data_IF_036117719537
#
_entry.id   IF_036117719537
#
_cell.length_a   1.000
_cell.length_b   1.000
_cell.length_c   1.000
_cell.angle_alpha   90.00
_cell.angle_beta   90.00
_cell.angle_gamma   90.00
#
_symmetry.space_group_name_H-M   'P 1'
#
loop_
_entity.id
_entity.type
_entity.pdbx_description
1 polymer ?
#
# COMPACT_ATOMS: atom_id res chain seq x y z
N UNK A 1 28.20 12.07 13.80
CA UNK A 1 27.08 12.87 14.27
C UNK A 1 25.79 12.20 13.39
N UNK A 2 24.82 11.45 14.32
CA UNK A 2 23.52 10.75 13.87
C UNK A 2 22.68 11.86 12.74
N UNK A 3 23.04 10.97 11.33
CA UNK A 3 22.02 11.62 10.38
C UNK A 3 20.80 11.16 9.92
N UNK A 4 20.58 9.70 10.83
CA UNK A 4 18.92 9.68 10.87
C UNK A 4 18.17 9.84 11.35
N UNK A 5 17.11 10.25 11.17
CA UNK A 5 15.92 10.73 12.12
C UNK A 5 15.48 9.84 13.27
N UNK A 6 15.42 10.45 14.58
CA UNK A 6 15.21 9.70 15.06
C UNK A 6 14.14 8.04 15.35
N UNK A 7 14.71 7.65 15.92
CA UNK A 7 13.42 5.94 15.83
C UNK A 7 12.61 6.46 15.43
N UNK A 8 11.85 5.95 15.54
CA UNK A 8 10.23 6.05 15.67
C UNK A 8 9.94 5.47 16.55
N UNK A 9 9.24 5.35 17.53
CA UNK A 9 8.53 4.97 18.92
C UNK A 9 7.49 3.84 18.19
N UNK A 10 6.61 4.09 17.37
CA UNK A 10 5.75 3.69 16.61
C UNK A 10 6.77 2.41 15.75
N UNK A 11 5.83 1.08 16.25
CA UNK A 11 6.51 0.13 15.32
C UNK A 11 5.55 -0.55 14.66
N UNK A 12 4.48 0.31 14.34
CA UNK A 12 2.87 0.12 13.25
C UNK A 12 3.53 -0.52 11.93
N UNK A 13 4.67 0.64 11.95
CA UNK A 13 4.63 1.36 10.18
C UNK A 13 6.20 0.78 9.52
N UNK A 14 6.53 0.19 8.52
CA UNK A 14 7.36 -0.51 7.56
C UNK A 14 7.31 -0.16 6.35
N UNK A 15 7.99 -0.08 5.74
CA UNK A 15 8.22 -0.40 4.29
C UNK A 15 8.46 -1.78 3.62
N UNK A 16 8.13 -2.46 2.93
CA UNK A 16 9.21 -3.86 2.49
C UNK A 16 10.48 -3.68 2.00
N UNK A 17 11.52 -4.27 2.09
CA UNK A 17 12.14 -4.42 1.61
C UNK A 17 12.30 -4.32 0.10
N UNK A 18 12.86 -3.48 -0.68
CA UNK A 18 12.58 -3.34 -2.07
C UNK A 18 14.06 -3.62 -3.33
N UNK A 19 14.02 -3.68 -4.54
CA UNK A 19 15.13 -3.42 -4.90
C UNK A 19 15.63 -1.80 -5.15
N UNK A 20 16.26 -1.49 -4.83
CA UNK A 20 17.01 -0.25 -4.64
C UNK A 20 18.38 -0.35 -5.81
N UNK A 21 18.38 1.26 -6.51
CA UNK A 21 19.08 1.55 -6.98
C UNK A 21 19.93 2.73 -6.61
N UNK A 22 21.30 2.72 -6.65
CA UNK A 22 22.24 3.62 -6.01
C UNK A 22 22.34 4.47 -7.19
N UNK A 23 22.11 5.94 -7.71
CA UNK A 23 23.00 7.24 -8.57
C UNK A 23 23.97 7.49 -8.56
N UNK A 24 24.45 6.91 -8.05
CA UNK A 24 26.04 7.73 -7.68
C UNK A 24 26.94 7.21 -8.44
N UNK A 25 28.07 8.38 -8.87
CA UNK A 25 29.24 7.91 -8.96
C UNK A 25 30.24 9.00 -8.38
N UNK A 26 31.18 8.23 -7.80
CA UNK A 26 32.10 8.79 -6.63
C UNK A 26 32.22 8.25 -5.63
N UNK A 27 32.49 9.00 -4.39
CA UNK A 27 33.70 8.64 -3.09
C UNK A 27 32.29 7.73 -2.56
N UNK A 28 31.33 8.16 -2.61
CA UNK A 28 29.88 7.61 -2.00
C UNK A 28 30.00 6.05 -2.03
N UNK A 29 30.09 5.43 -2.91
CA UNK A 29 30.08 4.06 -3.66
C UNK A 29 31.31 3.33 -2.45
N UNK A 30 32.58 4.46 -2.77
CA UNK A 30 33.52 3.52 -2.03
C UNK A 30 33.23 2.97 -0.85
N UNK A 31 32.77 4.18 0.28
CA UNK A 31 32.28 4.06 1.72
C UNK A 31 31.31 2.71 2.42
N UNK A 32 30.05 2.65 0.87
CA UNK A 32 29.40 1.18 1.07
C UNK A 32 29.66 -0.12 0.57
N UNK A 33 30.98 0.09 -0.59
CA UNK A 33 31.38 -0.96 -1.16
C UNK A 33 32.82 -1.35 0.08
N UNK A 34 33.40 -0.42 0.23
CA UNK A 34 33.91 -0.90 2.24
C UNK A 34 33.70 -1.48 2.72
N UNK A 35 32.54 -0.75 3.38
CA UNK A 35 31.64 -1.31 4.51
C UNK A 35 30.91 -3.05 3.90
N UNK A 36 30.52 -2.84 2.73
CA UNK A 36 29.93 -4.61 2.40
C UNK A 36 31.59 -5.46 1.99
N UNK A 37 32.31 -4.84 1.91
CA UNK A 37 34.07 -5.59 1.89
C UNK A 37 34.26 -6.36 3.28
N UNK A 38 34.31 -5.52 4.41
CA UNK A 38 34.60 -5.23 5.67
C UNK A 38 33.66 -6.63 6.20
N UNK A 39 32.47 -6.67 6.08
CA UNK A 39 31.68 -7.17 6.16
C UNK A 39 31.68 -9.22 6.22
N UNK A 40 32.01 -8.87 4.56
CA UNK A 40 32.35 -10.13 3.72
C UNK A 40 33.74 -10.60 4.31
N UNK A 41 34.91 -9.94 4.36
CA UNK A 41 35.83 -10.50 5.08
C UNK A 41 36.18 -10.87 6.32
N UNK A 42 35.59 -9.82 7.28
CA UNK A 42 35.51 -10.90 8.57
C UNK A 42 34.33 -11.13 8.66
N UNK A 43 33.84 -12.44 7.92
CA UNK A 43 32.93 -13.24 8.05
C UNK A 43 33.74 -14.31 9.91
N UNK A 44 33.18 -14.56 10.09
CA UNK A 44 33.22 -15.43 11.75
C UNK A 44 34.17 -16.54 10.86
N UNK A 45 33.27 -17.53 9.65
CA UNK A 45 33.34 -18.88 9.22
C UNK A 45 34.09 -18.30 7.66
N UNK A 46 35.15 -19.30 7.33
CA UNK A 46 35.89 -19.11 6.13
C UNK A 46 34.52 -19.83 5.24
N UNK A 47 34.06 -18.33 3.78
CA UNK A 47 33.56 -18.84 2.58
C UNK A 47 33.85 -18.97 1.28
N UNK A 48 33.78 -19.85 0.72
CA UNK A 48 33.54 -20.12 -0.12
C UNK A 48 33.44 -18.52 -1.24
N UNK A 49 33.91 -18.45 -2.53
CA UNK A 49 33.64 -17.96 -3.30
C UNK A 49 32.21 -17.40 -3.60
N UNK A 50 31.34 -18.94 -4.03
CA UNK A 50 29.92 -18.23 -4.21
C UNK A 50 29.32 -17.58 -2.83
N UNK A 51 29.73 -17.85 -1.39
CA UNK A 51 29.11 -17.57 -0.33
C UNK A 51 29.59 -16.05 -0.25
N UNK A 52 30.68 -15.76 -0.90
CA UNK A 52 31.16 -14.31 -0.02
C UNK A 52 30.36 -13.47 -1.73
N UNK A 53 29.76 -13.85 -2.55
CA UNK A 53 28.86 -13.12 -3.10
C UNK A 53 27.35 -12.73 -3.06
N UNK A 54 27.25 -13.95 -2.45
CA UNK A 54 25.71 -14.36 -1.90
C UNK A 54 25.16 -13.58 -0.87
N UNK A 55 26.32 -13.18 0.57
CA UNK A 55 26.43 -12.58 1.64
C UNK A 55 26.29 -11.01 1.16
N UNK A 56 27.51 -10.89 0.46
CA UNK A 56 27.70 -9.54 -0.30
C UNK A 56 26.35 -8.83 -0.94
N UNK A 57 25.62 -9.14 -2.17
CA UNK A 57 24.40 -8.99 -2.39
C UNK A 57 23.39 -8.94 -1.44
N UNK A 58 22.96 -9.90 -0.62
CA UNK A 58 22.19 -9.88 0.96
C UNK A 58 22.34 -8.53 1.59
N UNK A 59 23.65 -8.05 2.27
CA UNK A 59 24.50 -6.94 2.62
C UNK A 59 23.97 -6.22 2.10
N UNK A 60 23.91 -6.01 0.77
CA UNK A 60 23.76 -4.70 -0.37
C UNK A 60 22.26 -4.32 0.03
N UNK A 61 21.39 -4.96 -0.31
CA UNK A 61 19.99 -5.26 -0.75
C UNK A 61 19.48 -4.55 0.78
N UNK A 62 19.84 -4.96 1.57
CA UNK A 62 19.53 -4.81 3.69
C UNK A 62 19.83 -3.38 3.36
N UNK A 63 20.97 -3.07 3.47
CA UNK A 63 21.67 -1.70 3.74
C UNK A 63 21.22 -0.70 2.93
N UNK A 64 21.00 -0.68 1.63
CA UNK A 64 20.41 0.17 0.80
C UNK A 64 19.04 0.30 1.32
N UNK A 65 18.21 -0.73 1.65
CA UNK A 65 16.88 0.02 2.16
C UNK A 65 16.62 0.45 3.98
N UNK A 66 17.62 -0.06 4.31
CA UNK A 66 17.76 0.46 5.93
C UNK A 66 18.02 1.80 5.57
N UNK A 67 19.49 1.90 4.92
CA UNK A 67 19.49 3.36 4.96
C UNK A 67 18.36 4.52 3.90
N UNK A 68 17.87 4.07 3.20
CA UNK A 68 17.18 4.98 2.61
C UNK A 68 15.50 4.77 3.36
N UNK A 69 15.14 3.83 4.51
CA UNK A 69 13.77 4.16 4.84
C UNK A 69 14.30 5.16 6.49
N UNK A 70 15.37 4.54 7.23
CA UNK A 70 15.96 5.32 7.89
C UNK A 70 16.32 7.10 8.09
N UNK A 71 16.76 7.14 7.16
CA UNK A 71 16.54 8.89 6.63
C UNK A 71 15.38 9.29 6.03
N UNK A 72 14.25 8.68 6.64
CA UNK A 72 12.64 9.14 6.31
C UNK A 72 11.98 8.83 7.32
N UNK A 73 12.65 8.51 8.35
CA UNK A 73 12.16 7.97 9.94
C UNK A 73 11.26 6.87 9.84
N UNK A 74 11.47 6.12 8.90
CA UNK A 74 10.42 4.87 8.82
C UNK A 74 11.69 3.40 8.75
N UNK A 75 10.81 2.52 9.53
CA UNK A 75 11.36 1.27 9.08
C UNK A 75 11.29 0.34 8.24
N UNK A 76 12.34 -0.59 7.53
CA UNK A 76 12.44 -1.50 6.62
C UNK A 76 12.04 -2.75 7.34
N UNK A 77 10.72 -3.62 6.72
CA UNK A 77 10.36 -4.47 6.85
C UNK A 77 10.79 -6.02 6.06
N UNK A 78 10.99 -6.94 6.82
CA UNK A 78 11.75 -8.17 5.82
C UNK A 78 10.71 -9.38 6.82
N UNK A 79 10.92 -10.47 5.95
CA UNK A 79 10.01 -11.34 6.53
C UNK A 79 11.56 -12.66 7.22
N UNK A 80 11.38 -12.85 8.70
CA UNK A 80 12.66 -13.78 8.88
C UNK A 80 11.79 -15.00 8.89
N UNK A 81 10.63 -15.62 7.98
CA UNK A 81 10.20 -17.14 8.07
C UNK A 81 11.06 -17.59 6.94
N UNK A 82 11.08 -18.71 6.89
CA UNK A 82 11.64 -19.69 6.23
C UNK A 82 11.18 -20.08 4.56
N UNK A 83 10.14 -19.93 4.75
CA UNK A 83 8.34 -20.30 3.61
C UNK A 83 8.42 -18.86 2.49
N UNK A 84 8.97 -17.37 3.38
CA UNK A 84 8.89 -16.60 2.60
C UNK A 84 9.35 -16.72 1.58
N UNK A 85 10.77 -17.04 1.62
CA UNK A 85 11.87 -17.65 0.89
C UNK A 85 11.67 -18.72 -0.23
N UNK A 86 11.04 -19.10 -0.15
CA UNK A 86 10.46 -20.50 -1.37
C UNK A 86 10.33 -18.99 -2.68
N UNK A 87 10.42 -20.26 -4.22
CA UNK A 87 10.33 -19.95 -5.32
C UNK A 87 8.92 -19.36 -5.84
N UNK A 88 8.96 -18.49 -6.27
CA UNK A 88 7.99 -18.00 -6.61
C UNK A 88 7.31 -16.92 -5.79
N UNK A 89 7.70 -16.78 -4.55
CA UNK A 89 7.70 -15.63 -4.05
C UNK A 89 8.46 -14.69 -3.63
N UNK A 90 8.16 -13.12 -3.40
CA UNK A 90 8.77 -11.76 -3.45
C UNK A 90 9.88 -11.66 -3.17
N UNK A 91 10.58 -12.05 -1.78
CA UNK A 91 11.80 -12.01 -1.17
C UNK A 91 12.69 -13.08 -1.98
N UNK A 92 12.36 -14.42 -2.63
CA UNK A 92 13.02 -14.95 -3.35
C UNK A 92 13.05 -14.26 -4.67
N UNK A 93 12.16 -13.19 -5.75
CA UNK A 93 12.31 -12.70 -6.99
C UNK A 93 13.43 -11.41 -6.61
N UNK A 94 13.42 -11.10 -5.07
CA UNK A 94 14.85 -10.52 -4.82
C UNK A 94 16.15 -10.97 -5.14
N UNK A 95 16.52 -12.20 -5.26
CA UNK A 95 17.95 -12.99 -5.31
C UNK A 95 18.19 -13.18 -3.64
N UNK A 96 16.86 -13.24 -2.63
CA UNK A 96 17.37 -13.40 -1.43
C UNK A 96 17.27 -14.88 -1.20
N UNK A 97 17.75 -15.39 0.26
CA UNK A 97 17.81 -16.52 0.40
C UNK A 97 17.45 -16.96 1.65
N UNK A 98 16.55 -17.62 2.70
CA UNK A 98 16.63 -17.59 4.14
C UNK A 98 17.81 -17.26 4.79
N UNK A 99 18.72 -18.53 4.33
CA UNK A 99 19.94 -18.76 5.08
C UNK A 99 20.69 -17.41 4.90
N UNK A 100 20.87 -17.28 3.96
CA UNK A 100 21.84 -15.68 3.48
C UNK A 100 21.59 -14.37 4.48
N UNK A 101 19.98 -14.46 4.29
CA UNK A 101 19.35 -13.11 4.78
C UNK A 101 19.06 -13.24 6.21
N UNK A 102 18.84 -14.08 6.90
CA UNK A 102 18.62 -14.37 8.56
C UNK A 102 20.31 -13.90 8.80
N UNK A 103 21.46 -14.62 8.41
CA UNK A 103 22.49 -14.64 8.99
C UNK A 103 22.97 -13.44 8.78
N UNK A 104 22.86 -12.77 7.82
CA UNK A 104 23.16 -11.13 7.50
C UNK A 104 22.62 -10.42 8.27
N UNK A 105 21.02 -10.70 8.94
CA UNK A 105 20.33 -9.57 9.54
C UNK A 105 21.23 -9.94 11.22
N UNK A 106 21.01 -11.19 11.45
CA UNK A 106 21.84 -11.42 12.84
C UNK A 106 23.47 -10.76 13.45
N UNK A 107 24.03 -10.61 11.85
CA UNK A 107 25.20 -10.42 11.94
C UNK A 107 25.13 -8.94 12.27
N UNK A 108 24.60 -7.92 10.97
CA UNK A 108 24.52 -6.33 11.25
C UNK A 108 23.94 -5.58 12.78
N UNK A 109 22.52 -6.49 13.20
CA UNK A 109 22.51 -6.43 14.63
C UNK A 109 23.35 -6.66 15.53
N UNK A 110 24.04 -7.82 15.64
CA UNK A 110 25.58 -7.95 16.69
C UNK A 110 26.37 -6.77 16.50
N UNK A 111 27.01 -7.24 15.42
CA UNK A 111 27.49 -5.72 14.95
C UNK A 111 27.41 -4.06 15.22
N UNK A 112 26.29 -4.44 15.73
CA UNK A 112 25.44 -3.16 16.17
C UNK A 112 25.23 -1.82 15.08
N UNK A 113 25.15 -2.34 13.58
CA UNK A 113 24.75 -1.55 12.53
C UNK A 113 22.85 -1.31 12.18
N UNK A 114 22.08 -1.92 13.09
CA UNK A 114 21.08 -2.02 12.59
C UNK A 114 20.43 -2.54 14.14
N UNK A 115 19.10 -2.30 14.18
CA UNK A 115 18.35 -2.76 15.27
C UNK A 115 16.99 -3.25 14.80
N UNK A 116 16.89 -4.67 15.31
CA UNK A 116 15.55 -5.21 15.15
C UNK A 116 14.68 -5.59 15.66
N UNK A 117 13.58 -5.45 15.48
CA UNK A 117 12.00 -5.64 16.25
C UNK A 117 11.51 -6.77 15.40
N UNK A 118 11.79 -7.91 16.13
CA UNK A 118 10.90 -8.98 15.51
C UNK A 118 9.64 -9.02 15.03
N UNK A 119 9.43 -9.83 13.57
CA UNK A 119 7.86 -9.87 13.88
C UNK A 119 7.18 -11.15 14.54
N UNK A 120 5.77 -10.62 14.54
CA UNK A 120 5.18 -11.82 15.33
C UNK A 120 3.51 -11.50 14.12
N UNK A 121 2.55 -12.63 14.91
CA UNK A 121 1.39 -12.63 14.23
C UNK A 121 0.70 -13.06 15.80
N UNK A 122 -0.79 -11.98 15.88
CA UNK A 122 -1.67 -12.77 17.33
C UNK A 122 -2.50 -12.58 16.35
N UNK A 123 -3.21 -14.24 16.75
CA UNK A 123 -4.09 -14.90 16.56
C UNK A 123 -4.91 -14.72 17.19
N UNK A 124 -5.20 -14.12 18.46
CA UNK A 124 -6.26 -13.37 18.95
C UNK A 124 -6.78 -12.30 17.99
N UNK A 125 -5.92 -10.92 18.20
CA UNK A 125 -6.34 -9.70 17.56
C UNK A 125 -6.55 -10.16 16.33
N UNK A 126 -6.18 -10.98 15.55
CA UNK A 126 -6.18 -11.27 13.72
C UNK A 126 -5.04 -10.44 12.70
N UNK A 127 -3.96 -10.15 14.02
CA UNK A 127 -2.94 -8.72 13.39
C UNK A 127 -1.70 -9.17 13.35
N UNK A 128 -0.72 -8.93 12.63
CA UNK A 128 0.39 -9.11 12.83
C UNK A 128 1.61 -8.22 12.48
N UNK A 129 2.88 -8.17 12.62
CA UNK A 129 3.82 -7.53 12.02
C UNK A 129 5.11 -7.99 11.35
N UNK A 130 5.81 -7.86 10.60
CA UNK A 130 6.89 -8.41 9.77
C UNK A 130 7.89 -7.79 10.67
N UNK A 131 9.59 -8.38 10.01
CA UNK A 131 10.40 -7.77 11.43
C UNK A 131 10.54 -6.60 10.81
N UNK A 132 10.76 -5.26 11.87
CA UNK A 132 11.18 -3.84 11.04
C UNK A 132 12.40 -4.20 11.85
N UNK A 133 13.18 -3.40 10.43
CA UNK A 133 14.89 -3.17 10.97
C UNK A 133 14.86 -1.55 10.98
N UNK A 134 15.83 -1.31 11.65
CA UNK A 134 16.37 0.56 11.84
C UNK A 134 17.87 0.59 11.86
N UNK A 135 18.27 1.82 10.89
CA UNK A 135 19.57 1.83 10.78
C UNK A 135 20.16 2.57 12.69
N UNK A 136 21.71 2.15 12.97
CA UNK A 136 22.03 2.81 13.91
C UNK A 136 22.64 4.13 13.71
N UNK A 137 23.15 4.98 14.52
CA UNK A 137 24.28 5.85 14.11
C UNK A 137 25.16 5.44 14.04
N UNK A 138 25.83 4.42 14.12
CA UNK A 138 27.33 3.40 13.82
C UNK A 138 27.32 3.04 12.43
N UNK A 139 26.16 2.74 11.90
CA UNK A 139 25.48 2.85 10.65
C UNK A 139 25.61 3.65 9.50
N UNK A 140 24.95 4.89 10.46
CA UNK A 140 25.09 6.58 9.75
C UNK A 140 26.46 7.04 9.24
N UNK A 141 27.51 6.76 10.05
CA UNK A 141 28.48 7.02 10.19
C UNK A 141 29.70 6.27 9.39
N UNK A 142 29.43 5.09 9.19
CA UNK A 142 30.44 3.78 8.80
C UNK A 142 29.73 4.17 6.98
N UNK A 143 28.21 4.75 6.81
CA UNK A 143 28.35 5.09 4.95
C UNK A 143 27.85 6.51 5.13
N UNK A 144 28.63 7.41 5.77
CA UNK A 144 27.92 9.20 5.90
C UNK A 144 26.25 8.92 5.21
N UNK A 145 25.62 8.15 5.78
CA UNK A 145 24.24 8.19 5.03
C UNK A 145 23.61 9.26 4.16
N UNK A 146 22.93 10.26 4.64
CA UNK A 146 22.75 11.43 3.71
C UNK A 146 23.33 11.53 2.41
N UNK A 147 24.64 11.58 2.59
CA UNK A 147 25.08 11.22 0.85
C UNK A 147 25.01 10.34 0.07
N UNK A 148 23.62 9.35 0.89
CA UNK A 148 23.77 7.77 -0.08
C UNK A 148 21.99 8.08 -0.39
N UNK A 149 21.10 8.55 1.01
CA UNK A 149 19.69 8.28 0.88
C UNK A 149 18.78 9.32 0.24
N UNK A 150 19.74 10.03 -0.63
CA UNK A 150 19.26 11.23 -1.49
C UNK A 150 18.82 10.79 -3.01
N UNK A 151 20.12 9.74 -2.88
CA UNK A 151 20.52 9.19 -4.39
C UNK A 151 19.88 7.75 -4.79
N UNK A 152 19.33 7.28 -3.48
CA UNK A 152 19.12 6.08 -3.54
C UNK A 152 17.41 6.30 -4.40
N UNK A 153 17.48 5.84 -5.37
CA UNK A 153 16.36 5.59 -6.15
C UNK A 153 15.66 3.99 -5.95
N UNK A 154 14.37 3.55 -5.86
CA UNK A 154 13.95 2.13 -5.28
C UNK A 154 13.46 1.92 -7.27
N UNK A 155 13.70 0.73 -7.92
CA UNK A 155 13.93 0.67 -8.64
C UNK A 155 12.31 0.67 -9.40
N UNK A 156 12.10 1.15 -10.20
CA UNK A 156 10.44 1.56 -10.37
C UNK A 156 10.52 0.87 -11.40
N UNK A 157 9.90 -0.55 -11.45
CA UNK A 157 9.18 -1.04 -12.97
C UNK A 157 8.41 -0.95 -13.41
N UNK A 158 8.98 -0.68 -14.58
CA UNK A 158 8.11 0.20 -15.85
C UNK A 158 6.33 -0.70 -16.19
N UNK A 159 6.34 -2.06 -15.56
CA UNK A 159 4.92 -2.15 -15.29
C UNK A 159 4.04 -1.28 -14.83
N UNK A 160 2.95 -0.48 -15.58
CA UNK A 160 2.07 0.15 -15.31
C UNK A 160 0.82 -0.32 -15.24
N UNK A 161 0.54 -1.87 -15.42
CA UNK A 161 -0.67 -2.01 -15.29
C UNK A 161 -0.46 -3.63 -14.99
N UNK A 162 -0.54 -4.14 -13.79
CA UNK A 162 -0.36 -5.51 -13.33
C UNK A 162 -1.74 -6.25 -13.59
N UNK A 163 -1.43 -7.29 -14.41
CA UNK A 163 -2.73 -8.20 -14.74
C UNK A 163 -2.90 -9.87 -14.05
N UNK A 164 -3.08 -10.01 -12.84
CA UNK A 164 -3.34 -11.72 -12.07
C UNK A 164 -4.15 -11.94 -12.16
N UNK A 165 -3.82 -13.54 -12.75
CA UNK A 165 -4.58 -14.38 -13.08
C UNK A 165 -5.17 -13.83 -14.46
N UNK A 166 -4.57 -13.68 -14.79
CA UNK A 166 -4.97 -13.61 -16.61
C UNK A 166 -4.34 -14.47 -17.26
N UNK A 167 -4.67 -14.72 -18.91
CA UNK A 167 -4.44 -15.92 -19.41
C UNK A 167 -3.23 -14.69 -20.40
N UNK A 168 -3.28 -13.86 -20.77
CA UNK A 168 -2.45 -12.74 -21.31
C UNK A 168 -1.63 -11.82 -20.24
N UNK A 169 -0.40 -10.68 -21.04
CA UNK A 169 0.71 -10.06 -20.23
C UNK A 169 -0.05 -8.23 -20.23
N UNK A 170 0.25 -7.80 -19.62
CA UNK A 170 0.37 -6.21 -19.89
C UNK A 170 0.84 -5.68 -21.31
N UNK A 171 1.64 -7.00 -21.54
CA UNK A 171 2.46 -6.09 -22.82
C UNK A 171 1.60 -6.77 -24.15
N UNK A 172 0.28 -7.62 -24.15
CA UNK A 172 -0.27 -7.81 -24.74
C UNK A 172 -1.61 -6.82 -25.50
N UNK A 173 -1.54 -5.90 -24.30
CA UNK A 173 -2.63 -4.75 -24.40
C UNK A 173 -1.95 -3.81 -25.52
N UNK A 174 -2.62 -3.34 -26.74
CA UNK A 174 -2.89 -2.33 -27.70
C UNK A 174 -1.94 -0.71 -26.82
N UNK A 175 -1.44 -0.09 -27.52
CA UNK A 175 -0.79 1.28 -27.24
C UNK A 175 -1.90 2.04 -26.38
N UNK A 176 -2.83 2.00 -27.42
CA UNK A 176 -4.48 3.21 -27.51
C UNK A 176 -5.30 2.86 -26.42
N UNK A 177 -4.84 1.38 -25.30
CA UNK A 177 -5.89 1.12 -24.46
C UNK A 177 -5.92 2.04 -23.27
N UNK A 178 -7.30 2.40 -22.96
CA UNK A 178 -7.90 3.58 -22.35
C UNK A 178 -7.00 3.62 -21.02
N UNK A 179 -6.69 2.61 -20.14
CA UNK A 179 -6.33 2.46 -18.97
C UNK A 179 -4.47 3.00 -18.93
N UNK A 180 -3.64 2.35 -20.42
CA UNK A 180 -2.52 2.32 -20.09
C UNK A 180 -2.30 3.77 -20.56
N UNK A 181 -3.08 4.54 -21.37
CA UNK A 181 -2.65 6.01 -22.08
C UNK A 181 -3.04 7.08 -20.77
N UNK A 182 -4.29 6.79 -19.97
CA UNK A 182 -4.22 7.62 -18.82
C UNK A 182 -3.24 7.75 -17.60
N UNK A 183 -2.54 5.79 -17.61
CA UNK A 183 -1.66 6.17 -16.46
C UNK A 183 -0.28 6.26 -17.15
N UNK A 184 -0.20 6.48 -18.08
CA UNK A 184 1.22 6.97 -18.71
C UNK A 184 1.40 8.06 -18.18
N UNK A 185 0.04 8.81 -18.85
CA UNK A 185 0.02 10.53 -18.68
C UNK A 185 -0.13 10.72 -17.11
N UNK A 186 -0.60 10.42 -16.48
CA UNK A 186 -0.83 10.47 -14.71
C UNK A 186 0.79 10.25 -14.68
N UNK A 187 1.63 9.42 -14.84
CA UNK A 187 2.87 8.91 -14.10
C UNK A 187 3.83 9.88 -14.83
N UNK A 188 4.12 10.36 -16.59
CA UNK A 188 4.60 11.40 -16.92
C UNK A 188 4.61 12.65 -16.35
N UNK A 189 3.31 12.78 -16.05
CA UNK A 189 2.75 14.42 -14.84
C UNK A 189 3.57 14.35 -13.64
N UNK A 190 3.21 13.50 -13.28
CA UNK A 190 3.43 13.62 -11.25
C UNK A 190 5.29 13.27 -11.71
N UNK A 191 5.98 13.28 -12.22
CA UNK A 191 7.55 12.96 -12.31
C UNK A 191 7.98 13.73 -12.25
N UNK A 192 7.32 15.38 -12.50
CA UNK A 192 7.72 16.47 -11.92
C UNK A 192 7.27 16.95 -10.53
N UNK A 193 7.12 16.27 -10.02
CA UNK A 193 6.77 16.73 -8.53
C UNK A 193 7.25 15.97 -7.22
N UNK A 194 7.70 16.14 -6.22
CA UNK A 194 8.22 15.63 -5.04
C UNK A 194 7.56 15.46 -3.68
N UNK A 195 7.23 14.40 -3.41
CA UNK A 195 6.27 13.86 -2.21
C UNK A 195 7.26 12.56 -1.06
N UNK A 196 7.56 12.13 -0.18
CA UNK A 196 8.01 11.22 0.57
C UNK A 196 7.46 9.97 0.22
N UNK A 197 8.21 9.28 0.06
CA UNK A 197 7.86 7.71 -0.28
C UNK A 197 7.25 7.65 -2.03
N UNK A 198 7.49 8.56 -2.77
CA UNK A 198 7.14 8.63 -4.64
C UNK A 198 7.41 7.24 -5.32
N UNK A 199 6.45 6.43 -6.01
CA UNK A 199 6.85 5.74 -6.94
C UNK A 199 5.60 5.79 -8.06
N UNK A 200 5.40 4.91 -8.86
CA UNK A 200 4.45 5.03 -10.02
C UNK A 200 3.32 4.92 -9.30
N UNK A 201 2.22 5.23 -10.47
CA UNK A 201 1.06 4.84 -10.27
C UNK A 201 0.98 3.69 -10.81
N UNK A 202 0.05 2.36 -10.21
CA UNK A 202 0.11 1.31 -10.65
C UNK A 202 -1.54 1.06 -10.63
N UNK A 203 -2.12 0.37 -11.75
CA UNK A 203 -3.19 -0.28 -11.93
C UNK A 203 -3.51 -1.39 -11.78
N UNK A 204 -3.66 -2.21 -10.57
CA UNK A 204 -3.86 -3.77 -10.31
C UNK A 204 -4.85 -4.19 -10.68
N UNK A 205 -5.11 -5.46 -11.70
CA UNK A 205 -6.54 -5.97 -12.01
C UNK A 205 -6.06 -7.42 -11.35
N UNK A 206 -7.21 -8.42 -10.85
CA UNK A 206 -6.92 -9.60 -10.45
C UNK A 206 -8.09 -10.35 -10.43
N UNK A 207 -8.13 -11.30 -11.52
CA UNK A 207 -8.89 -12.67 -11.51
C UNK A 207 -10.13 -11.88 -12.86
N UNK A 208 -10.09 -11.01 -13.57
CA UNK A 208 -10.54 -10.89 -14.79
C UNK A 208 -10.71 -9.15 -14.95
N UNK A 209 -11.31 -8.90 -15.78
CA UNK A 209 -11.32 -7.17 -16.59
C UNK A 209 -11.79 -6.19 -15.60
N UNK A 210 -13.32 -6.85 -15.17
CA UNK A 210 -13.89 -5.73 -14.52
C UNK A 210 -13.52 -6.79 -12.80
N UNK A 211 -12.53 -7.02 -12.48
CA UNK A 211 -12.17 -7.42 -10.95
C UNK A 211 -10.80 -6.57 -10.83
N UNK A 212 -11.14 -6.26 -9.04
CA UNK A 212 -9.96 -5.32 -8.61
C UNK A 212 -9.99 -4.33 -9.42
N UNK A 213 -8.65 -3.84 -9.87
CA UNK A 213 -8.85 -2.92 -10.81
C UNK A 213 -8.43 -1.43 -9.95
N UNK A 214 -7.47 -1.34 -8.89
CA UNK A 214 -7.56 -0.28 -7.91
C UNK A 214 -6.10 -0.17 -8.58
N UNK A 215 -5.70 1.70 -8.14
CA UNK A 215 -4.68 2.46 -8.24
C UNK A 215 -3.75 2.30 -7.03
N UNK A 216 -2.62 1.80 -7.66
CA UNK A 216 -1.57 1.42 -5.92
C UNK A 216 -0.60 2.55 -6.30
N UNK A 217 0.19 2.87 -5.13
CA UNK A 217 1.68 3.68 -5.34
C UNK A 217 1.73 3.92 -3.26
N UNK A 218 3.22 3.63 -3.80
CA UNK A 218 4.18 3.25 -2.43
C UNK A 218 3.90 3.95 -1.17
N UNK A 219 2.92 5.28 -1.43
CA UNK A 219 3.01 6.07 0.16
C UNK A 219 1.31 5.85 0.37
N UNK A 220 0.99 5.17 -0.10
CA UNK A 220 -0.56 4.91 0.07
C UNK A 220 -0.81 4.06 1.28
N UNK A 221 0.34 3.04 1.99
CA UNK A 221 0.83 2.40 3.03
C UNK A 221 1.33 2.89 4.28
N UNK A 222 1.30 4.44 3.27
CA UNK A 222 1.91 5.51 5.07
C UNK A 222 0.72 5.20 6.28
N UNK A 223 1.05 5.21 7.07
CA UNK A 223 0.08 5.48 8.47
C UNK A 223 -0.76 6.82 8.26
N UNK A 224 -2.12 7.01 8.50
CA UNK A 224 -2.82 7.65 8.60
C UNK A 224 -2.10 9.43 9.28
N UNK A 225 -1.77 9.65 10.54
CA UNK A 225 -1.09 10.45 11.20
C UNK A 225 0.41 11.11 10.34
N UNK A 226 1.29 10.13 9.87
CA UNK A 226 1.95 10.35 8.99
C UNK A 226 1.88 11.14 7.68
N UNK A 227 0.70 10.33 7.05
CA UNK A 227 0.62 10.80 5.58
C UNK A 227 -0.29 12.39 5.69
N UNK A 228 -1.17 12.56 6.82
CA UNK A 228 -1.22 14.29 7.19
C UNK A 228 0.06 15.13 7.40
N UNK A 229 0.66 14.93 7.44
CA UNK A 229 2.20 15.80 7.16
C UNK A 229 2.70 15.44 5.68
N UNK A 230 2.32 14.96 4.56
CA UNK A 230 2.81 15.00 3.80
C UNK A 230 2.86 16.21 2.83
N UNK A 231 3.86 15.88 2.55
CA UNK A 231 3.55 17.62 1.25
C UNK A 231 3.74 17.32 -0.31
N UNK A 232 3.43 17.91 -1.04
CA UNK A 232 3.73 18.02 -2.29
C UNK A 232 4.55 19.07 -2.90
N UNK A 233 5.69 19.64 -3.44
CA UNK A 233 6.92 20.24 -3.27
C UNK A 233 6.82 21.14 -2.25
N UNK A 234 6.59 20.64 -1.19
CA UNK A 234 7.11 21.07 -0.15
C UNK A 234 5.70 21.84 0.60
N UNK A 235 4.36 21.33 -0.15
CA UNK A 235 3.43 22.27 0.37
C UNK A 235 2.35 21.56 0.79
N UNK A 236 1.70 21.88 1.53
CA UNK A 236 0.65 21.62 2.35
C UNK A 236 -0.35 20.73 1.58
N UNK A 237 -0.59 19.58 2.19
CA UNK A 237 -1.72 18.42 1.62
C UNK A 237 -3.12 18.46 2.37
N UNK A 238 -4.29 17.95 1.63
CA UNK A 238 -5.43 17.81 2.07
C UNK A 238 -5.62 16.66 1.39
N UNK A 239 -5.92 15.53 2.20
CA UNK A 239 -7.12 14.06 1.83
C UNK A 239 -8.63 14.38 1.90
N UNK A 240 -9.09 13.77 0.76
CA UNK A 240 -10.57 13.97 0.73
C UNK A 240 -11.27 12.77 0.58
N UNK A 241 -11.90 12.14 1.09
CA UNK A 241 -12.80 10.67 1.35
C UNK A 241 -13.81 10.53 1.13
N UNK A 242 -14.27 9.33 0.16
CA UNK A 242 -15.65 9.33 -0.06
C UNK A 242 -16.15 8.49 1.31
N UNK A 243 -17.29 8.87 1.82
CA UNK A 243 -17.52 8.28 3.55
C UNK A 243 -18.51 6.94 2.52
N UNK A 244 -18.26 6.16 3.29
CA UNK A 244 -19.16 4.74 3.01
C UNK A 244 -19.07 3.97 1.84
N UNK A 245 -18.25 4.54 0.83
CA UNK A 245 -18.19 4.82 -0.58
C UNK A 245 -18.64 3.03 -0.70
N UNK A 246 -17.78 2.10 -0.69
CA UNK A 246 -18.87 0.96 -1.64
C UNK A 246 -20.22 0.67 -1.17
N UNK A 247 -20.66 0.62 -0.25
CA UNK A 247 -22.32 0.99 0.11
C UNK A 247 -22.94 2.15 -0.09
N UNK A 248 -22.38 3.25 -0.36
CA UNK A 248 -22.92 4.06 -0.79
C UNK A 248 -23.61 3.64 -2.72
N UNK A 249 -22.47 3.24 -3.45
CA UNK A 249 -22.55 3.08 -4.88
C UNK A 249 -23.24 1.92 -4.78
N UNK A 250 -23.72 0.81 -4.06
CA UNK A 250 -24.84 0.10 -3.99
C UNK A 250 -26.21 0.71 -4.20
N UNK A 251 -26.12 1.47 -2.99
CA UNK A 251 -27.67 2.64 -3.21
C UNK A 251 -27.85 3.45 -4.15
N UNK A 252 -26.84 3.80 -4.41
CA UNK A 252 -27.09 4.96 -5.60
C UNK A 252 -28.16 4.58 -6.43
N UNK A 253 -28.36 3.42 -7.26
CA UNK A 253 -28.59 3.35 -7.81
C UNK A 253 -30.55 3.02 -7.68
N UNK A 254 -30.75 3.14 -6.10
CA UNK A 254 -31.85 2.54 -5.74
C UNK A 254 -32.54 3.57 -4.62
N UNK A 255 -31.81 4.21 -4.12
CA UNK A 255 -32.13 5.57 -3.05
C UNK A 255 -31.64 6.77 -3.34
N UNK A 256 -32.85 7.21 -3.36
CA UNK A 256 -32.28 9.36 -3.56
C UNK A 256 -32.80 10.24 -2.49
N UNK A 257 -32.78 10.41 -1.38
CA UNK A 257 -30.99 11.29 -1.17
C UNK A 257 -30.69 9.88 -0.55
N UNK A 258 -29.08 9.71 -0.97
CA UNK A 258 -28.38 8.90 -0.24
C UNK A 258 -27.97 9.33 1.70
N UNK A 259 -28.20 8.24 2.53
CA UNK A 259 -28.29 8.29 3.72
C UNK A 259 -26.95 8.81 4.18
N UNK A 260 -27.12 9.34 5.21
CA UNK A 260 -25.65 9.85 5.63
C UNK A 260 -24.62 9.18 6.68
N UNK A 261 -24.83 7.98 6.74
CA UNK A 261 -24.33 6.94 6.89
C UNK A 261 -24.12 5.27 6.93
N UNK A 262 -24.63 4.90 5.86
CA UNK A 262 -25.40 3.50 5.88
C UNK A 262 -25.31 2.60 6.83
N UNK A 263 -23.67 2.81 7.46
CA UNK A 263 -23.11 1.82 8.03
C UNK A 263 -23.77 2.31 9.93
N UNK A 264 -24.16 3.14 10.45
CA UNK A 264 -24.38 3.48 11.28
C UNK A 264 -25.78 3.24 11.76
N UNK A 265 -26.96 3.62 10.33
CA UNK A 265 -28.37 2.93 10.52
C UNK A 265 -28.60 1.60 10.88
N UNK A 266 -27.58 0.70 9.97
CA UNK A 266 -27.67 -0.58 10.13
C UNK A 266 -27.28 -1.44 11.52
N UNK A 267 -25.98 -0.59 12.07
CA UNK A 267 -25.60 -0.50 13.65
C UNK A 267 -26.35 -0.21 14.68
N UNK A 268 -27.43 0.75 13.79
CA UNK A 268 -28.43 1.47 15.25
C UNK A 268 -29.84 -0.39 15.05
N UNK A 269 -30.11 -0.52 14.22
CA UNK A 269 -31.01 -1.92 13.95
C UNK A 269 -30.03 -3.65 14.63
N UNK A 270 -29.02 -3.15 14.16
CA UNK A 270 -28.02 -4.47 15.03
C UNK A 270 -28.18 -4.36 16.29
N UNK A 271 -28.33 -3.68 16.96
CA UNK A 271 -27.68 -2.99 18.65
C UNK A 271 -26.45 -3.11 18.80
N UNK A 272 -25.25 -2.66 17.33
CA UNK A 272 -24.20 -2.49 17.27
C UNK A 272 -23.43 -1.76 16.88
N UNK A 273 -21.84 -1.73 16.61
CA UNK A 273 -20.99 -1.06 16.39
C UNK A 273 -21.11 -0.77 14.56
N UNK A 274 -20.88 0.67 14.15
CA UNK A 274 -20.01 0.87 12.88
C UNK A 274 -19.25 0.26 11.77
N UNK A 275 -18.12 -0.17 12.98
CA UNK A 275 -17.30 -0.54 13.08
C UNK A 275 -17.72 -2.44 12.17
N UNK A 276 -18.37 -3.08 13.23
CA UNK A 276 -18.97 -4.31 13.54
C UNK A 276 -19.52 -4.68 11.79
N UNK A 277 -20.63 -3.39 11.71
CA UNK A 277 -21.22 -3.26 10.38
C UNK A 277 -20.54 -3.38 9.12
N UNK A 278 -19.41 -2.82 9.28
CA UNK A 278 -18.27 -2.07 7.94
C UNK A 278 -17.63 -3.75 7.60
N UNK A 279 -17.29 -4.60 9.12
CA UNK A 279 -16.57 -5.74 8.98
C UNK A 279 -17.37 -7.14 8.38
N UNK A 280 -18.76 -6.96 8.59
CA UNK A 280 -19.77 -7.71 7.82
C UNK A 280 -20.05 -7.49 6.42
N UNK A 281 -20.20 -6.04 6.09
CA UNK A 281 -19.98 -5.58 4.84
C UNK A 281 -19.17 -6.11 3.87
N UNK A 282 -17.64 -5.95 4.21
CA UNK A 282 -16.94 -6.20 3.58
C UNK A 282 -16.51 -7.45 3.39
N UNK A 283 -16.86 -8.49 4.50
CA UNK A 283 -17.20 -10.38 4.77
C UNK A 283 -18.08 -10.56 3.28
N UNK A 284 -18.95 -9.85 3.62
CA UNK A 284 -20.46 -10.15 2.59
C UNK A 284 -20.49 -10.07 1.08
N UNK A 285 -19.79 -8.71 1.16
CA UNK A 285 -19.63 -8.14 -0.42
C UNK A 285 -18.19 -8.71 -1.34
N UNK A 286 -17.37 -9.21 -0.39
CA UNK A 286 -15.97 -10.23 -0.75
C UNK A 286 -16.07 -11.97 -1.13
N UNK A 287 -17.23 -12.27 -0.48
CA UNK A 287 -17.60 -13.98 -0.88
C UNK A 287 -18.67 -14.07 -1.59
N UNK A 288 -18.37 -15.31 -2.38
CA UNK A 288 -19.37 -15.62 -3.60
C UNK A 288 -20.14 -16.48 -3.01
N UNK A 289 -20.35 -17.16 -1.27
CA UNK A 289 -21.79 -17.42 -0.78
C UNK A 289 -21.26 -17.42 0.75
N UNK A 290 -22.97 -17.23 1.22
CA UNK A 290 -22.85 -17.20 2.66
C UNK A 290 -22.15 -17.82 3.92
N UNK A 291 -21.47 -18.94 3.39
CA UNK A 291 -21.17 -19.78 4.48
C UNK A 291 -19.53 -18.75 4.02
N UNK A 292 -18.86 -18.99 3.28
CA UNK A 292 -17.52 -18.25 3.28
C UNK A 292 -17.53 -17.11 3.82
N UNK A 293 -18.54 -15.97 3.80
CA UNK A 293 -18.87 -14.78 4.38
C UNK A 293 -18.60 -14.84 5.85
N UNK A 294 -19.56 -15.73 6.78
CA UNK A 294 -19.61 -15.89 7.92
C UNK A 294 -18.24 -16.91 8.76
N UNK A 295 -17.59 -17.63 7.66
CA UNK A 295 -16.36 -18.20 8.25
C UNK A 295 -15.28 -17.36 8.06
N UNK A 296 -15.58 -15.99 7.17
CA UNK A 296 -14.40 -14.99 7.32
C UNK A 296 -14.43 -14.33 8.74
N UNK A 297 -15.52 -14.06 8.99
CA UNK A 297 -15.83 -13.21 10.30
C UNK A 297 -15.72 -14.52 11.83
N UNK A 298 -15.85 -15.67 11.42
CA UNK A 298 -15.30 -16.07 12.87
C UNK A 298 -14.40 -16.09 13.13
N UNK A 299 -13.11 -15.62 12.31
CA UNK A 299 -11.83 -14.90 13.05
C UNK A 299 -11.95 -13.81 13.61
N UNK A 300 -13.45 -13.36 14.06
CA UNK A 300 -13.39 -12.12 14.46
C UNK A 300 -14.56 -11.89 15.65
N UNK A 301 -14.57 -13.54 16.30
CA UNK A 301 -15.58 -14.07 17.11
C UNK A 301 -16.90 -13.21 16.73
N UNK A 302 -17.63 -13.58 15.41
CA UNK A 302 -18.79 -13.20 15.03
C UNK A 302 -19.50 -14.74 15.22
N UNK A 303 -20.74 -14.99 15.97
CA UNK A 303 -21.11 -15.84 15.76
C UNK A 303 -22.60 -15.95 14.97
N UNK A 304 -22.78 -17.18 14.45
CA UNK A 304 -23.89 -17.69 13.75
C UNK A 304 -25.28 -16.78 14.10
N UNK A 305 -25.59 -16.57 15.18
CA UNK A 305 -26.52 -15.62 15.80
C UNK A 305 -26.36 -14.25 15.67
N UNK A 306 -25.42 -13.68 15.61
CA UNK A 306 -25.03 -12.16 14.90
C UNK A 306 -24.62 -12.35 14.20
N UNK A 307 -24.24 -13.14 13.19
CA UNK A 307 -23.85 -13.15 11.57
C UNK A 307 -25.20 -12.93 10.91
N UNK A 308 -26.43 -13.12 11.65
CA UNK A 308 -27.52 -13.84 11.01
C UNK A 308 -28.31 -12.31 11.27
N UNK A 309 -28.11 -11.72 12.62
CA UNK A 309 -28.83 -10.38 13.24
C UNK A 309 -28.28 -8.93 12.60
N UNK A 310 -27.14 -9.57 11.92
CA UNK A 310 -25.96 -8.36 10.97
C UNK A 310 -27.03 -8.05 9.64
N UNK A 311 -26.97 -9.47 8.56
CA UNK A 311 -28.00 -10.02 7.99
C UNK A 311 -29.01 -8.93 7.84
N UNK A 312 -30.04 -9.80 8.78
CA UNK A 312 -31.08 -9.15 8.70
C UNK A 312 -31.75 -7.65 8.97
N UNK A 313 -31.00 -7.01 10.03
CA UNK A 313 -30.76 -5.77 10.03
C UNK A 313 -30.75 -4.53 8.54
N UNK A 314 -29.45 -5.52 7.80
CA UNK A 314 -29.05 -5.06 6.64
C UNK A 314 -30.15 -4.81 5.85
N UNK A 315 -30.72 -6.10 5.09
CA UNK A 315 -31.62 -6.34 4.43
C UNK A 315 -32.66 -5.40 4.58
N UNK A 316 -33.38 -5.45 6.21
CA UNK A 316 -34.06 -4.15 6.81
C UNK A 316 -34.01 -2.92 6.32
N UNK A 317 -33.04 -2.36 6.59
CA UNK A 317 -32.33 -0.81 6.42
C UNK A 317 -32.32 -0.98 4.70
N UNK A 318 -31.90 -1.56 3.74
CA UNK A 318 -31.37 -1.41 2.84
C UNK A 318 -32.16 -2.60 1.50
N UNK A 319 -32.99 -3.03 1.84
CA UNK A 319 -33.51 -4.37 1.19
C UNK A 319 -33.20 -4.42 -0.44
N UNK A 320 -32.79 -3.31 -1.36
CA UNK A 320 -32.10 -3.37 -2.57
C UNK A 320 -30.93 -3.91 -2.52
N UNK A 321 -30.25 -3.87 -1.65
CA UNK A 321 -28.77 -4.74 -1.70
C UNK A 321 -28.86 -6.06 -1.46
N UNK A 322 -29.90 -6.84 -1.03
CA UNK A 322 -30.12 -7.75 -0.94
C UNK A 322 -29.04 -8.77 -2.50
N UNK A 323 -29.67 -8.46 -3.42
CA UNK A 323 -29.14 -8.36 -4.90
C UNK A 323 -27.32 -8.75 -4.86
N UNK A 324 -26.97 -8.00 -3.77
CA UNK A 324 -25.35 -7.81 -3.95
C UNK A 324 -24.60 -8.19 -2.91
N UNK A 325 -25.43 -9.29 -1.76
CA UNK A 325 -24.70 -9.95 -0.75
C UNK A 325 -24.29 -11.06 -1.43
N UNK A 326 -23.19 -11.69 -0.71
CA UNK A 326 -22.54 -12.91 -1.20
C UNK A 326 -22.54 -13.18 -2.60
N UNK A 327 -22.14 -12.39 -3.42
CA UNK A 327 -21.77 -12.89 -4.77
C UNK A 327 -20.58 -12.09 -5.09
N UNK A 328 -19.90 -11.89 -4.26
CA UNK A 328 -18.46 -11.28 -4.90
C UNK A 328 -18.53 -10.26 -5.45
N UNK A 329 -19.36 -8.83 -5.36
CA UNK A 329 -19.76 -7.85 -5.12
C UNK A 329 -18.05 -6.37 -5.38
N UNK A 330 -17.83 -7.03 -4.05
CA UNK A 330 -16.34 -6.41 -4.01
C UNK A 330 -15.62 -6.20 -4.52
N UNK A 331 -14.91 -7.68 -5.43
CA UNK A 331 -14.02 -6.95 -6.75
C UNK A 331 -14.46 -6.12 -7.62
N UNK A 332 -16.04 -6.25 -7.63
CA UNK A 332 -16.64 -5.27 -8.88
C UNK A 332 -16.49 -3.82 -8.62
N UNK A 333 -17.18 -3.52 -7.33
CA UNK A 333 -17.10 -2.00 -7.00
C UNK A 333 -15.51 -1.52 -6.77
N UNK A 334 -14.48 -2.78 -5.92
CA UNK A 334 -13.22 -2.47 -6.50
C UNK A 334 -12.18 -1.65 -7.89
N UNK A 335 -13.24 -2.12 -9.46
CA UNK A 335 -12.28 -1.81 -10.44
C UNK A 335 -13.30 -0.42 -10.63
N UNK A 336 -14.45 -0.36 -10.05
CA UNK A 336 -15.22 1.20 -10.66
C UNK A 336 -14.39 1.76 -9.37
N UNK A 337 -14.33 1.89 -8.47
CA UNK A 337 -13.05 2.56 -7.50
C UNK A 337 -11.95 3.31 -8.35
N UNK A 338 -11.57 2.24 -8.90
CA UNK A 338 -10.18 2.65 -9.91
C UNK A 338 -9.86 3.02 -10.61
N UNK A 339 -11.30 3.02 -11.61
CA UNK A 339 -12.12 3.68 -12.87
C UNK A 339 -11.94 5.31 -12.38
N UNK A 340 -12.74 5.64 -10.97
CA UNK A 340 -13.47 6.82 -10.51
C UNK A 340 -11.62 7.48 -10.24
N UNK A 341 -10.68 6.35 -9.69
CA UNK A 341 -9.55 6.93 -9.28
C UNK A 341 -8.76 7.47 -10.72
N UNK A 342 -8.95 6.86 -11.54
CA UNK A 342 -7.94 7.30 -13.08
C UNK A 342 -8.73 8.48 -13.55
N UNK A 343 -9.59 8.66 -13.47
CA UNK A 343 -10.22 9.63 -14.00
C UNK A 343 -10.15 10.94 -13.35
N UNK A 344 -10.58 11.20 -12.08
CA UNK A 344 -10.17 12.08 -11.03
C UNK A 344 -8.75 12.17 -11.06
N UNK A 345 -7.43 11.47 -11.24
CA UNK A 345 -6.19 11.59 -11.55
C UNK A 345 -5.68 12.25 -12.78
N UNK A 346 -6.70 11.72 -13.57
CA UNK A 346 -6.09 12.05 -15.33
C UNK A 346 -6.67 13.76 -15.80
N UNK A 347 -7.92 14.34 -15.03
CA UNK A 347 -8.54 15.65 -14.97
C UNK A 347 -7.47 16.38 -14.34
N UNK A 348 -6.76 15.80 -13.03
CA UNK A 348 -5.62 16.40 -12.45
C UNK A 348 -4.41 16.90 -13.42
N UNK A 349 -4.12 15.83 -14.19
CA UNK A 349 -3.06 16.32 -15.45
C UNK A 349 -3.41 17.21 -16.02
N UNK A 350 -5.09 17.11 -16.88
CA UNK A 350 -5.76 18.31 -17.40
C UNK A 350 -5.70 19.73 -16.83
N UNK A 351 -5.34 19.93 -15.74
CA UNK A 351 -5.82 21.06 -14.55
C UNK A 351 -4.46 21.47 -14.40
N UNK A 352 -3.39 20.58 -14.75
CA UNK A 352 -1.90 20.93 -14.05
C UNK A 352 -1.85 20.93 -12.66
N UNK A 353 -2.55 20.12 -11.89
CA UNK A 353 -3.46 19.81 -10.08
C UNK A 353 -2.37 18.06 -10.11
N UNK A 354 -1.08 18.16 -8.86
CA UNK A 354 -1.07 17.09 -8.94
C UNK A 354 -2.34 16.15 -7.99
N UNK A 355 -2.84 15.12 -7.94
CA UNK A 355 -3.67 14.31 -7.46
C UNK A 355 -3.09 12.92 -6.94
N UNK A 356 -2.86 12.50 -5.82
CA UNK A 356 -2.27 11.11 -5.30
C UNK A 356 -3.51 10.80 -4.40
N UNK A 357 -4.10 9.28 -5.30
CA UNK A 357 -5.05 8.23 -4.89
C UNK A 357 -4.68 7.57 -3.54
N UNK A 358 -5.29 7.49 -2.53
CA UNK A 358 -5.51 6.16 -1.66
C UNK A 358 -6.74 5.66 -1.08
N UNK A 359 -6.70 4.54 -1.74
CA UNK A 359 -8.02 3.59 -1.72
C UNK A 359 -8.83 4.53 -2.57
N UNK A 360 -9.70 4.49 -1.70
CA UNK A 360 -11.08 5.85 -1.77
C UNK A 360 -11.25 7.42 -1.34
N UNK A 361 -9.84 7.24 -1.28
CA UNK A 361 -9.60 8.89 -0.84
C UNK A 361 -8.38 9.76 -1.61
N UNK A 362 -8.11 10.86 -2.06
CA UNK A 362 -7.36 11.47 -2.65
C UNK A 362 -6.77 12.95 -2.04
N UNK A 363 -5.36 13.26 -2.29
CA UNK A 363 -4.54 13.96 -1.86
C UNK A 363 -3.75 15.27 -2.81
N UNK A 364 -4.39 16.16 -2.82
CA UNK A 364 -3.76 17.13 -3.40
C UNK A 364 -3.19 18.59 -2.61
N UNK A 365 -2.96 19.30 -3.25
CA UNK A 365 -2.45 20.99 -2.39
C UNK A 365 -3.47 21.57 -1.68
N UNK A 366 -3.54 22.24 -0.48
CA UNK A 366 -4.50 22.63 0.08
C UNK A 366 -5.51 23.90 -0.74
N UNK A 367 -4.52 24.22 -2.07
CA UNK A 367 -5.15 25.28 -2.74
C UNK A 367 -6.09 25.02 -3.64
N UNK A 368 -6.19 23.70 -3.61
CA UNK A 368 -6.70 22.55 -4.61
C UNK A 368 -7.43 21.96 -3.93
N UNK A 369 -7.78 22.23 -2.97
CA UNK A 369 -9.26 21.14 -1.88
C UNK A 369 -10.19 21.82 -2.95
N UNK A 370 -11.12 22.71 -3.14
CA UNK A 370 -12.55 22.74 -3.89
C UNK A 370 -12.56 22.06 -5.06
N UNK A 371 -11.84 22.39 -6.00
CA UNK A 371 -11.43 21.41 -7.47
C UNK A 371 -11.72 20.16 -7.39
N UNK A 372 -10.51 19.18 -6.39
CA UNK A 372 -10.45 18.17 -5.79
C UNK A 372 -11.92 17.26 -5.37
N UNK A 373 -12.85 18.07 -4.53
CA UNK A 373 -13.88 17.73 -3.96
C UNK A 373 -15.35 17.62 -5.27
N UNK A 374 -15.03 19.22 -6.35
CA UNK A 374 -16.17 18.97 -7.22
C UNK A 374 -15.53 17.69 -8.39
N UNK A 375 -13.97 17.42 -8.55
CA UNK A 375 -13.91 16.48 -9.28
C UNK A 375 -14.02 14.82 -8.82
N UNK A 376 -13.81 14.73 -7.64
CA UNK A 376 -14.73 13.32 -6.82
C UNK A 376 -16.54 13.40 -7.02
N UNK A 377 -16.85 14.49 -7.10
CA UNK A 377 -18.53 14.84 -6.81
C UNK A 377 -18.82 14.35 -9.01
N UNK A 378 -17.89 15.25 -9.96
CA UNK A 378 -18.22 14.94 -11.12
C UNK A 378 -18.20 13.35 -11.71
N UNK A 379 -16.52 12.63 -10.89
CA UNK A 379 -16.25 11.81 -11.37
C UNK A 379 -17.51 10.31 -10.62
N UNK A 380 -17.85 10.85 -9.30
CA UNK A 380 -18.75 9.72 -8.98
C UNK A 380 -19.84 9.62 -9.67
N UNK A 381 -20.36 10.89 -9.92
CA UNK A 381 -22.02 10.65 -10.76
C UNK A 381 -21.76 10.23 -12.60
N UNK A 382 -20.47 10.26 -13.04
CA UNK A 382 -20.22 9.78 -14.09
C UNK A 382 -20.53 8.38 -14.42
N UNK A 383 -19.66 7.75 -12.98
CA UNK A 383 -19.52 6.36 -13.01
C UNK A 383 -20.62 5.47 -11.97
N UNK A 384 -21.06 6.26 -11.13
CA UNK A 384 -22.24 5.62 -10.33
C UNK A 384 -23.30 5.72 -10.86
N UNK A 385 -23.86 7.16 -10.71
CA UNK A 385 -25.25 7.71 -11.07
C UNK A 385 -25.59 8.90 -11.15
N UNK A 386 -25.99 9.44 -12.20
CA UNK A 386 -26.24 10.47 -12.82
C UNK A 386 -27.23 11.46 -11.39
N UNK A 387 -27.03 12.73 -11.33
CA UNK A 387 -27.65 13.27 -10.35
C UNK A 387 -27.65 12.62 -8.54
N UNK A 388 -26.99 11.67 -8.85
CA UNK A 388 -26.50 11.23 -6.96
C UNK A 388 -25.69 11.60 -6.27
N UNK A 389 -25.63 12.50 -5.14
CA UNK A 389 -24.36 13.04 -4.65
C UNK A 389 -24.41 12.19 -3.59
N UNK A 390 -22.85 11.68 -3.15
CA UNK A 390 -22.36 10.71 -2.08
C UNK A 390 -22.32 11.80 -1.27
N UNK A 391 -21.09 11.20 -0.42
CA UNK A 391 -20.53 12.43 0.82
C UNK A 391 -18.97 12.16 1.03
N UNK A 392 -19.08 13.54 0.98
CA UNK A 392 -17.04 13.44 0.93
C UNK A 392 -16.69 14.01 2.33
N UNK A 393 -15.85 13.73 3.50
CA UNK A 393 -15.45 14.17 4.30
C UNK A 393 -13.68 14.48 3.98
N UNK A 394 -13.14 15.46 5.09
CA UNK A 394 -11.71 15.83 4.58
C UNK A 394 -11.33 15.01 6.10
N UNK A 395 -9.96 14.11 6.02
CA UNK A 395 -9.39 13.55 6.80
C UNK A 395 -8.45 14.11 7.61
#
# INVERSE_FOLDING_TARGET
MNFFVAQPEDLEYSMPLEPMRLEVVGEQEIALKSLLSSLVVSHPKKLTKDQRHKFRDCYRVILLNVIYNSIRGTYTGISLANRAYDKGNYWHSLGLTYKFTKAAIERLNADGYITVFKGFYNHVGGFGRITRIYGTEKLSEAVEAPLIGDHLQAVDDTEVIVLKGFLYGPEELPDNHHDLVRLRAINTFLEGFKWPQKGPMKLVYSGGPVRGGRVFSRFQNMPRNIRAELTINRQPTVELDYKSNHLMMLLAGHVDPLPNDPYTDIALLASTTREKVKEFMTASLGADNEDTAFNALKRRRVNRERFNALKEATLTAFPSIKGALFKDMGAMLQSLEGQIALDIMYEGVMADIPVLPVHDSFITTVDHEDWLREQMYVQWMKHVKDGVKTRIDKK
#
